data_IF_272650641248
#
_entry.id   IF_272650641248
#
_cell.length_a   1.000
_cell.length_b   1.000
_cell.length_c   1.000
_cell.angle_alpha   90.00
_cell.angle_beta   90.00
_cell.angle_gamma   90.00
#
_symmetry.space_group_name_H-M   'P 1'
#
loop_
_entity.id
_entity.type
_entity.pdbx_description
1 polymer ?
#
# COMPACT_ATOMS: atom_id res chain seq x y z
N UNK A 1 9.38 -0.76 37.58
CA UNK A 1 8.54 -0.76 36.65
C UNK A 1 9.55 0.26 35.96
N UNK A 2 9.21 -0.97 34.74
CA UNK A 2 10.24 -0.67 33.12
C UNK A 2 9.64 0.67 32.54
N UNK A 3 10.06 1.82 32.51
CA UNK A 3 9.07 2.73 31.61
C UNK A 3 8.56 2.01 30.38
N UNK A 4 7.53 2.21 29.64
CA UNK A 4 7.08 2.22 28.61
C UNK A 4 7.42 2.83 27.33
N UNK A 5 8.49 3.08 26.89
CA UNK A 5 9.13 3.34 26.12
C UNK A 5 8.21 4.11 25.06
N UNK A 6 7.86 5.54 25.52
CA UNK A 6 6.90 6.58 24.39
C UNK A 6 7.73 6.29 22.92
N UNK A 7 6.80 5.25 22.22
CA UNK A 7 7.32 5.19 20.60
C UNK A 7 7.41 6.46 20.08
N UNK A 8 8.60 6.81 19.20
CA UNK A 8 8.73 7.88 18.97
C UNK A 8 8.11 7.94 17.49
N UNK A 9 7.13 9.11 17.70
CA UNK A 9 6.21 9.40 16.69
C UNK A 9 7.13 9.62 15.19
N UNK A 10 6.36 9.03 14.01
CA UNK A 10 6.74 9.54 12.79
C UNK A 10 7.11 11.15 12.41
N UNK A 11 8.25 11.65 11.96
CA UNK A 11 8.54 12.77 11.04
C UNK A 11 7.49 12.43 9.75
N UNK A 12 7.98 11.64 9.19
CA UNK A 12 7.39 11.37 7.55
C UNK A 12 6.74 9.83 7.65
N UNK A 13 6.20 9.89 6.44
CA UNK A 13 4.97 8.68 6.03
C UNK A 13 5.41 8.41 4.91
N UNK A 14 6.46 6.88 4.24
CA UNK A 14 6.02 6.71 3.32
C UNK A 14 5.37 5.45 2.74
N UNK A 15 4.54 5.33 1.96
CA UNK A 15 3.90 4.29 1.59
C UNK A 15 4.12 3.17 0.42
N UNK A 16 4.44 2.07 0.13
CA UNK A 16 4.59 1.32 -0.77
C UNK A 16 3.29 0.74 -1.36
N UNK A 17 3.15 0.77 -2.49
CA UNK A 17 1.82 0.39 -3.09
C UNK A 17 2.20 -0.86 -4.81
N UNK A 18 1.14 -1.13 -5.10
CA UNK A 18 1.05 -1.67 -6.17
C UNK A 18 0.80 -3.54 -6.05
N UNK A 19 0.41 -4.52 -7.35
CA UNK A 19 -0.76 -5.23 -7.13
C UNK A 19 0.08 -6.40 -5.98
N UNK A 20 -0.51 -7.98 -5.92
CA UNK A 20 0.13 -8.54 -5.45
C UNK A 20 1.71 -9.33 -6.04
N UNK A 21 2.86 -9.94 -5.39
CA UNK A 21 3.65 -10.47 -5.88
C UNK A 21 4.69 -9.54 -6.66
N UNK A 22 4.43 -8.70 -6.83
CA UNK A 22 5.78 -6.82 -7.43
C UNK A 22 6.72 -7.00 -6.42
N UNK A 23 6.34 -7.73 -5.59
CA UNK A 23 8.04 -8.26 -4.33
C UNK A 23 8.22 -7.20 -3.17
N UNK A 24 6.99 -5.92 -3.11
CA UNK A 24 6.85 -4.81 -2.25
C UNK A 24 7.58 -5.02 -1.07
N UNK A 25 7.12 -5.78 -0.05
CA UNK A 25 7.24 -6.84 1.02
C UNK A 25 8.98 -7.04 0.96
N UNK A 26 9.16 -7.96 -0.02
CA UNK A 26 10.75 -8.13 -0.13
C UNK A 26 11.44 -7.31 -0.47
N UNK A 27 11.15 -6.06 -1.36
CA UNK A 27 11.33 -5.08 -1.21
C UNK A 27 11.65 -4.18 0.12
N UNK A 28 10.70 -4.05 0.69
CA UNK A 28 10.97 -3.55 1.91
C UNK A 28 12.03 -3.91 3.20
N UNK A 29 11.90 -5.13 2.76
CA UNK A 29 13.04 -6.23 3.82
C UNK A 29 14.19 -6.31 3.10
N UNK A 30 14.77 -6.08 1.92
CA UNK A 30 15.67 -5.99 1.39
C UNK A 30 16.51 -4.86 1.67
N UNK A 31 15.50 -3.72 2.18
CA UNK A 31 16.28 -2.00 2.65
C UNK A 31 16.42 -2.21 3.73
N UNK A 32 15.82 -3.01 4.94
CA UNK A 32 15.27 -2.61 6.53
C UNK A 32 16.73 -4.18 6.66
N UNK A 33 16.63 -5.17 6.05
CA UNK A 33 17.16 -6.08 6.99
C UNK A 33 18.06 -6.36 6.38
N UNK A 34 18.59 -5.93 5.38
CA UNK A 34 19.62 -6.69 4.14
C UNK A 34 19.48 -8.04 4.11
N UNK A 35 18.40 -8.78 3.90
CA UNK A 35 17.67 -9.68 3.01
C UNK A 35 17.00 -10.01 2.10
N UNK A 36 16.95 -11.64 2.01
CA UNK A 36 16.00 -11.67 0.98
C UNK A 36 15.38 -12.99 1.32
N UNK A 37 13.92 -13.03 1.53
CA UNK A 37 13.44 -13.83 2.20
C UNK A 37 11.93 -14.21 0.80
N UNK A 38 11.33 -15.32 0.96
CA UNK A 38 10.53 -15.87 0.02
C UNK A 38 9.37 -15.16 0.77
N UNK A 39 8.45 -14.03 0.35
CA UNK A 39 7.57 -13.39 1.42
C UNK A 39 6.59 -14.28 1.04
N UNK A 40 6.02 -14.24 1.70
CA UNK A 40 4.22 -14.80 2.28
C UNK A 40 3.59 -13.91 1.99
N UNK A 41 2.06 -14.03 1.64
CA UNK A 41 1.02 -13.30 0.95
C UNK A 41 1.22 -12.46 2.58
N UNK A 42 1.31 -10.93 2.11
CA UNK A 42 0.56 -9.78 3.54
C UNK A 42 -0.16 -9.73 3.73
N UNK A 43 -0.86 -9.91 5.23
CA UNK A 43 -2.13 -9.79 5.54
C UNK A 43 -2.55 -8.27 5.95
N UNK A 44 -2.94 -7.62 4.94
CA UNK A 44 -3.44 -6.57 5.73
C UNK A 44 -1.90 -5.24 5.24
N UNK A 45 -1.83 -4.15 6.09
CA UNK A 45 -0.59 -3.34 5.92
C UNK A 45 0.24 -3.57 7.06
N UNK A 46 1.31 -3.52 6.50
CA UNK A 46 2.56 -3.51 7.96
C UNK A 46 3.60 -2.46 7.94
N UNK A 47 3.64 -2.19 9.24
CA UNK A 47 4.21 -0.59 9.34
C UNK A 47 6.02 -0.93 9.78
N UNK A 48 6.90 -0.26 9.39
CA UNK A 48 8.17 0.02 10.14
C UNK A 48 8.27 1.25 10.16
N UNK A 49 9.25 1.39 11.28
CA UNK A 49 9.75 2.49 11.55
C UNK A 49 11.45 2.29 11.56
N UNK A 50 12.27 3.48 10.76
CA UNK A 50 12.87 3.81 10.29
C UNK A 50 13.71 4.90 10.75
N UNK A 51 15.23 4.49 11.76
CA UNK A 51 15.83 5.58 11.80
C UNK A 51 16.67 6.88 10.47
N UNK A 52 16.55 7.53 9.52
CA UNK A 52 17.62 8.69 8.90
C UNK A 52 17.86 9.66 9.20
N UNK A 53 19.03 9.58 10.15
CA UNK A 53 19.87 11.19 10.68
C UNK A 53 18.98 11.30 11.68
N UNK A 54 18.51 12.52 11.86
CA UNK A 54 17.94 13.28 13.29
C UNK A 54 16.05 12.84 13.09
N UNK A 55 15.32 12.20 11.92
CA UNK A 55 14.40 11.91 11.74
C UNK A 55 14.05 10.16 11.90
N UNK A 56 12.42 10.31 12.33
CA UNK A 56 11.83 9.06 11.94
C UNK A 56 10.89 8.78 10.75
N UNK A 57 11.44 7.55 9.95
CA UNK A 57 10.75 7.87 8.69
C UNK A 57 9.86 6.28 8.58
N UNK A 58 8.31 6.52 8.75
CA UNK A 58 7.44 5.79 9.05
C UNK A 58 7.32 4.79 7.45
N UNK A 59 7.57 3.34 7.39
CA UNK A 59 7.49 2.98 5.61
C UNK A 59 6.05 2.45 6.19
N UNK A 60 5.48 2.10 5.20
CA UNK A 60 3.92 0.91 5.18
C UNK A 60 4.05 0.28 4.12
N UNK A 61 4.05 -0.97 3.83
CA UNK A 61 4.14 -1.70 3.09
C UNK A 61 2.72 -2.72 2.94
N UNK A 62 2.19 -3.00 1.87
CA UNK A 62 0.75 -3.34 1.85
C UNK A 62 0.56 -4.47 1.04
N UNK A 63 -0.37 -5.34 1.74
CA UNK A 63 -0.80 -6.91 0.71
C UNK A 63 -1.00 -6.54 -0.89
N UNK A 64 -1.36 -5.66 -1.61
CA UNK A 64 -1.78 -5.19 -2.85
C UNK A 64 -3.27 -5.92 -3.28
N UNK A 65 -3.82 -6.83 -2.63
CA UNK A 65 -5.28 -7.01 -2.51
C UNK A 65 -6.08 -5.72 -2.20
N UNK A 66 -5.52 -4.30 -1.79
CA UNK A 66 -6.05 -3.28 -0.89
C UNK A 66 -7.29 -2.99 -2.25
N UNK A 67 -8.14 -3.73 -2.34
CA UNK A 67 -9.30 -3.13 -3.59
C UNK A 67 -10.79 -3.11 -3.00
N UNK A 68 -10.10 -3.40 -1.58
CA UNK A 68 -11.82 -3.15 -0.78
C UNK A 68 -12.35 -1.84 0.29
N UNK A 69 -12.85 -1.34 -0.93
CA UNK A 69 -13.93 0.00 -0.70
C UNK A 69 -13.35 1.33 0.67
N UNK A 70 -12.04 1.34 1.12
CA UNK A 70 -11.78 2.53 1.80
C UNK A 70 -10.12 2.44 2.50
N UNK A 71 -9.61 0.97 2.49
CA UNK A 71 -8.66 0.53 3.37
C UNK A 71 -7.35 1.51 2.52
N UNK A 72 -7.07 1.28 1.19
CA UNK A 72 -6.04 1.22 -0.05
C UNK A 72 -6.33 3.55 0.81
N UNK A 73 -6.95 3.96 0.31
CA UNK A 73 -6.90 5.49 0.91
C UNK A 73 -6.72 5.67 2.50
N UNK A 74 -7.04 4.85 3.46
CA UNK A 74 -6.25 4.99 4.56
C UNK A 74 -4.92 4.80 4.97
N UNK A 75 -3.96 4.04 4.26
CA UNK A 75 -2.89 3.89 4.46
C UNK A 75 -1.85 5.03 3.68
N UNK A 76 -2.68 5.70 2.34
CA UNK A 76 -2.13 6.26 2.04
C UNK A 76 -2.15 8.10 2.62
N UNK A 77 -3.21 8.17 3.30
CA UNK A 77 -3.54 9.32 3.96
C UNK A 77 -2.61 10.06 4.72
N UNK A 78 -1.88 11.29 4.64
CA UNK A 78 -0.58 12.10 5.15
C UNK A 78 0.55 11.74 4.34
N UNK A 79 0.26 10.66 3.38
CA UNK A 79 1.87 10.55 2.77
C UNK A 79 2.33 11.50 2.16
N UNK A 80 3.59 11.62 2.45
CA UNK A 80 4.85 12.37 1.90
C UNK A 80 5.69 12.02 0.58
N UNK A 81 5.80 10.60 0.60
CA UNK A 81 6.34 10.23 -0.46
C UNK A 81 5.21 8.82 -0.55
N UNK A 82 5.08 8.13 -1.89
CA UNK A 82 4.46 6.79 -2.38
C UNK A 82 5.61 6.24 -3.36
N UNK A 83 5.57 5.06 -3.25
CA UNK A 83 6.13 4.08 -4.20
C UNK A 83 5.44 3.20 -4.67
N UNK A 84 5.23 3.01 -6.11
CA UNK A 84 4.28 2.75 -7.30
C UNK A 84 4.95 1.23 -7.90
N UNK A 85 4.94 0.16 -6.87
CA UNK A 85 5.69 -0.89 -7.32
C UNK A 85 5.11 -1.95 -8.27
N UNK A 86 6.01 -2.35 -9.41
CA UNK A 86 5.65 -3.19 -10.74
C UNK A 86 6.52 -4.01 -10.23
N UNK A 87 6.16 -5.34 -11.73
CA UNK A 87 7.02 -6.36 -11.79
C UNK A 87 7.78 -6.11 -13.15
N UNK A 88 8.94 -5.85 -13.43
CA UNK A 88 9.46 -5.83 -14.62
C UNK A 88 8.83 -6.68 -15.78
N UNK A 89 8.75 -7.76 -15.81
CA UNK A 89 8.47 -9.34 -16.34
C UNK A 89 6.85 -9.09 -16.41
N UNK A 90 5.81 -8.17 -16.19
CA UNK A 90 4.56 -8.72 -16.29
C UNK A 90 3.95 -6.83 -16.49
N UNK A 91 3.94 -6.83 -17.59
CA UNK A 91 3.16 -5.39 -17.99
C UNK A 91 2.07 -4.84 -17.28
N UNK A 92 0.84 -6.32 -17.00
CA UNK A 92 -0.51 -5.99 -16.19
C UNK A 92 -0.37 -5.33 -15.10
N UNK A 93 0.58 -5.60 -14.41
CA UNK A 93 1.35 -4.80 -12.85
C UNK A 93 1.62 -3.84 -12.97
N UNK A 94 2.35 -2.99 -14.24
CA UNK A 94 2.18 -1.96 -14.31
C UNK A 94 0.94 -1.48 -14.67
N UNK A 95 -0.19 -1.34 -15.22
CA UNK A 95 -1.19 -1.04 -16.16
C UNK A 95 -2.29 -0.67 -15.08
N UNK A 96 -1.78 -1.77 -13.92
CA UNK A 96 -2.94 -1.94 -12.51
C UNK A 96 -2.60 -0.75 -11.70
N UNK A 97 -1.29 -0.34 -11.51
CA UNK A 97 -0.60 1.30 -10.98
C UNK A 97 -1.51 2.39 -11.33
N UNK A 98 -1.89 2.25 -12.40
CA UNK A 98 -3.00 3.11 -13.27
C UNK A 98 -3.92 3.00 -12.54
N UNK A 99 -4.77 2.00 -13.47
CA UNK A 99 -6.04 1.52 -13.08
C UNK A 99 -6.76 1.44 -11.81
N UNK A 100 -5.64 1.02 -10.86
CA UNK A 100 -6.29 0.71 -9.17
C UNK A 100 -5.78 1.20 -8.36
N UNK A 101 -4.60 1.74 -8.08
CA UNK A 101 -3.53 2.30 -7.11
C UNK A 101 -3.65 3.60 -7.10
N UNK A 102 -3.75 4.21 -8.66
CA UNK A 102 -3.76 6.07 -8.27
C UNK A 102 -4.72 6.80 -7.83
N UNK A 103 -6.23 6.19 -7.94
CA UNK A 103 -7.04 7.00 -6.95
C UNK A 103 -6.78 6.64 -5.64
N UNK A 104 -6.19 5.44 -4.83
CA UNK A 104 -6.07 5.48 -3.60
C UNK A 104 -5.14 6.26 -2.85
N UNK A 105 -4.27 6.92 -3.66
CA UNK A 105 -3.35 8.35 -3.24
C UNK A 105 -3.68 9.35 -3.66
N UNK A 106 -4.97 9.66 -3.46
CA UNK A 106 -5.87 11.06 -3.63
C UNK A 106 -5.65 11.61 -1.86
N UNK A 107 -5.85 10.80 -1.24
CA UNK A 107 -5.40 11.02 0.85
C UNK A 107 -4.13 11.67 1.06
N UNK A 108 -3.00 11.04 0.14
CA UNK A 108 -1.78 11.44 0.06
C UNK A 108 -1.56 13.19 0.74
N UNK A 109 -0.39 13.46 0.61
CA UNK A 109 -0.32 14.74 1.02
C UNK A 109 -0.35 15.84 -0.37
N UNK A 110 -0.82 17.11 -0.47
CA UNK A 110 -0.11 17.91 -1.86
C UNK A 110 0.73 18.30 -2.57
N UNK A 111 1.65 17.79 -1.62
CA UNK A 111 3.30 18.18 -1.99
C UNK A 111 3.83 16.39 -2.00
N UNK A 112 2.94 15.44 -1.87
CA UNK A 112 3.44 13.89 -1.89
C UNK A 112 4.45 13.68 -3.34
N UNK A 113 5.92 12.51 -2.79
CA UNK A 113 6.47 12.63 -3.90
C UNK A 113 6.27 11.28 -4.50
N UNK A 114 6.34 11.15 -5.80
CA UNK A 114 5.67 9.41 -6.38
C UNK A 114 6.68 9.16 -6.80
N UNK A 115 7.30 7.71 -6.73
CA UNK A 115 7.84 7.19 -6.94
C UNK A 115 7.81 6.08 -8.06
N UNK A 116 7.96 5.59 -9.15
CA UNK A 116 7.91 4.21 -10.24
C UNK A 116 8.99 3.26 -9.81
N UNK A 117 8.38 2.20 -9.77
CA UNK A 117 9.57 1.21 -9.39
C UNK A 117 9.43 -0.22 -9.60
N UNK A 118 9.88 -0.36 -10.90
CA UNK A 118 10.05 -2.09 -11.75
C UNK A 118 10.94 -2.99 -10.77
N UNK A 119 10.31 -3.26 -9.99
CA UNK A 119 11.27 -4.19 -9.37
C UNK A 119 11.43 -6.18 -10.04
N UNK A 120 12.00 -7.15 -9.62
CA UNK A 120 12.75 -7.74 -10.45
C UNK A 120 13.42 -7.68 -11.69
N UNK A 121 14.39 -6.51 -11.31
CA UNK A 121 15.27 -6.49 -12.20
C UNK A 121 16.46 -7.39 -12.79
N UNK A 122 16.47 -8.04 -12.08
CA UNK A 122 17.44 -9.47 -11.99
C UNK A 122 16.99 -10.70 -13.35
N UNK A 123 15.74 -10.35 -13.67
CA UNK A 123 14.92 -11.24 -14.41
C UNK A 123 15.31 -10.69 -15.88
N UNK A 124 15.67 -9.49 -15.97
CA UNK A 124 15.88 -8.47 -17.48
C UNK A 124 17.11 -7.81 -17.50
N UNK A 125 17.57 -7.37 -16.16
CA UNK A 125 18.89 -6.77 -16.61
C UNK A 125 20.35 -7.10 -15.92
N UNK A 126 21.37 -7.55 -16.96
CA UNK A 126 22.66 -8.68 -16.63
C UNK A 126 23.40 -7.74 -15.62
N UNK A 127 23.21 -6.54 -15.52
CA UNK A 127 23.81 -5.84 -14.30
C UNK A 127 23.65 -6.17 -12.89
N UNK A 128 21.45 -6.19 -12.93
CA UNK A 128 20.82 -6.41 -11.71
C UNK A 128 21.43 -7.83 -11.23
N UNK A 129 21.73 -8.88 -12.56
CA UNK A 129 21.80 -10.30 -11.78
C UNK A 129 23.48 -10.48 -11.15
N UNK A 130 24.26 -9.39 -11.83
CA UNK A 130 25.74 -9.85 -11.52
C UNK A 130 25.65 -8.99 -10.14
N UNK A 131 24.95 -7.77 -9.87
CA UNK A 131 25.03 -7.22 -8.11
C UNK A 131 24.38 -8.18 -7.43
N UNK A 132 25.25 -8.57 -6.09
CA UNK A 132 25.08 -9.02 -4.99
C UNK A 132 24.91 -8.13 -4.11
N UNK A 133 24.22 -7.30 -3.25
CA UNK A 133 24.70 -6.74 -2.11
C UNK A 133 24.86 -8.29 -1.14
N UNK A 134 26.26 -7.28 -0.24
CA UNK A 134 26.05 -8.51 1.20
C UNK A 134 24.60 -8.23 1.88
N UNK A 135 24.22 -9.92 2.16
CA UNK A 135 23.46 -9.85 3.08
C UNK A 135 23.62 -9.45 4.39
N UNK A 136 22.97 -9.19 5.35
CA UNK A 136 23.51 -8.48 6.32
C UNK A 136 23.84 -9.28 8.03
N UNK A 137 24.04 -9.00 8.30
CA UNK A 137 24.46 -9.95 9.85
C UNK A 137 23.11 -9.84 10.17
N UNK A 138 22.92 -11.55 10.74
CA UNK A 138 21.94 -12.34 11.05
C UNK A 138 21.00 -11.34 12.08
N UNK A 139 21.97 -10.46 13.19
CA UNK A 139 21.11 -10.06 14.39
C UNK A 139 21.39 -8.17 14.16
N UNK A 140 20.96 -7.67 13.36
CA UNK A 140 21.28 -6.14 13.57
C UNK A 140 19.83 -5.62 14.56
N UNK A 141 19.94 -4.64 15.28
CA UNK A 141 18.69 -4.40 15.70
C UNK A 141 17.43 -3.99 14.96
N UNK A 142 16.52 -4.66 15.19
CA UNK A 142 15.61 -4.91 14.41
C UNK A 142 14.85 -3.43 14.76
N UNK A 143 15.22 -2.57 13.54
CA UNK A 143 14.04 -1.90 13.41
C UNK A 143 12.94 -2.74 12.43
N UNK A 144 12.04 -3.33 14.06
CA UNK A 144 11.06 -4.29 13.42
C UNK A 144 9.62 -3.04 13.13
N UNK A 145 8.81 -4.38 13.02
CA UNK A 145 7.24 -3.68 12.70
C UNK A 145 7.18 -3.99 14.61
N UNK A 146 7.13 -2.37 14.51
CA UNK A 146 5.75 -2.25 15.62
C UNK A 146 4.26 -2.34 15.34
N UNK A 147 3.98 -3.34 15.90
CA UNK A 147 2.73 -3.34 16.05
C UNK A 147 1.99 -1.98 15.60
N UNK A 148 1.34 -1.72 14.94
CA UNK A 148 0.42 -0.31 14.49
C UNK A 148 -0.74 -0.35 14.91
N UNK A 149 -0.75 0.50 15.34
CA UNK A 149 -2.57 0.56 16.31
C UNK A 149 -3.66 -0.09 15.33
N UNK A 150 -4.27 -0.90 15.71
CA UNK A 150 -5.40 -1.77 15.17
C UNK A 150 -6.55 -0.53 15.33
N UNK A 151 -6.40 0.74 15.74
CA UNK A 151 -7.12 1.57 15.71
C UNK A 151 -6.80 2.43 14.42
N UNK A 152 -7.85 2.89 13.48
CA UNK A 152 -7.73 3.83 12.68
C UNK A 152 -8.18 5.08 13.44
N UNK A 153 -8.04 6.48 13.22
CA UNK A 153 -8.39 7.25 13.32
C UNK A 153 -9.78 7.46 13.56
N UNK A 154 -10.78 7.48 15.01
CA UNK A 154 -12.04 7.20 15.20
C UNK A 154 -12.63 8.85 15.08
N UNK A 155 -13.22 9.09 13.93
CA UNK A 155 -13.98 10.23 13.42
C UNK A 155 -14.88 10.53 12.23
N UNK A 156 -16.07 9.51 12.33
CA UNK A 156 -17.13 9.51 11.34
C UNK A 156 -18.38 9.94 12.10
N UNK A 157 -18.98 10.38 11.36
CA UNK A 157 -20.38 11.17 11.93
C UNK A 157 -21.32 10.36 11.92
N UNK A 158 -22.20 10.51 13.19
CA UNK A 158 -23.05 9.31 13.52
C UNK A 158 -23.89 9.31 12.93
N UNK A 159 -24.68 7.79 13.14
CA UNK A 159 -25.50 7.01 12.20
C UNK A 159 -27.17 7.99 12.84
N UNK A 160 -27.78 8.15 12.00
CA UNK A 160 -29.03 8.44 12.02
C UNK A 160 -29.69 7.33 11.93
N UNK A 161 -31.24 7.48 12.58
CA UNK A 161 -31.79 6.14 12.73
C UNK A 161 -33.16 5.62 11.49
N UNK A 162 -32.46 4.71 11.54
CA UNK A 162 -33.43 3.39 10.59
C UNK A 162 -34.86 3.35 11.16
N UNK A 163 -35.74 4.18 10.34
CA UNK A 163 -37.72 3.86 10.77
C UNK A 163 -38.06 2.52 10.04
N UNK A 164 -38.67 2.27 11.06
CA UNK A 164 -39.06 0.61 10.59
C UNK A 164 -40.54 1.03 9.93
N UNK A 165 -41.17 -0.70 9.40
CA UNK A 165 -42.37 -1.21 9.28
C UNK A 165 -42.69 -2.06 9.73
N UNK A 166 -43.60 -2.63 10.37
CA UNK A 166 -44.28 -4.01 10.81
C UNK A 166 -44.93 -4.55 9.63
N UNK A 167 -45.63 -5.55 9.51
CA UNK A 167 -46.11 -6.23 9.76
C UNK A 167 -46.49 -7.97 9.72
N UNK A 168 -47.00 -8.74 10.22
CA UNK A 168 -47.30 -10.40 10.28
C UNK A 168 -48.66 -10.79 9.60
N UNK A 169 -49.27 -11.39 9.91
CA UNK A 169 -49.31 -12.95 10.33
C UNK A 169 -50.32 -13.74 9.83
N UNK A 170 -50.02 -15.32 9.52
CA UNK A 170 -51.01 -16.38 9.52
C UNK A 170 -50.50 -17.57 9.19
N UNK A 171 -51.67 -18.86 9.93
CA UNK A 171 -51.07 -19.63 10.77
C UNK A 171 -51.77 -20.98 9.27
N UNK A 172 -50.82 -22.78 9.12
CA UNK A 172 -51.02 -24.09 7.99
C UNK A 172 -52.73 -24.35 8.03
N UNK A 173 -52.98 -25.78 7.62
CA UNK A 173 -52.68 -26.05 7.37
C UNK A 173 -52.95 -27.29 6.26
N UNK A 174 -52.15 -28.64 6.39
CA UNK A 174 -52.65 -30.24 5.69
C UNK A 174 -53.07 -30.49 4.24
N UNK A 175 -52.14 -30.97 4.08
CA UNK A 175 -52.09 -32.48 3.24
C UNK A 175 -53.22 -32.30 2.20
N UNK A 176 -53.39 -32.47 0.63
CA UNK A 176 -53.81 -33.96 0.26
C UNK A 176 -53.66 -34.29 -1.60
N UNK A 177 -53.72 -35.01 -2.04
CA UNK A 177 -52.23 -35.75 -3.18
C UNK A 177 -53.26 -35.99 -4.12
N UNK A 178 -53.21 -35.45 -5.44
CA UNK A 178 -53.33 -35.44 -6.82
C UNK A 178 -51.92 -35.84 -7.74
N UNK A 179 -51.64 -37.25 -8.07
CA UNK A 179 -51.36 -38.23 -9.50
C UNK A 179 -51.02 -36.56 -10.54
N UNK A 180 -49.80 -36.04 -10.98
CA UNK A 180 -49.07 -35.76 -12.27
C UNK A 180 -48.09 -36.74 -12.96
N UNK A 181 -48.57 -37.38 -14.38
CA UNK A 181 -47.49 -38.03 -14.68
C UNK A 181 -46.34 -37.27 -15.26
N UNK A 182 -45.30 -38.52 -14.99
CA UNK A 182 -43.62 -37.70 -15.39
C UNK A 182 -43.81 -37.98 -17.19
N UNK A 183 -43.10 -36.91 -17.20
CA UNK A 183 -42.44 -37.17 -19.16
C UNK A 183 -41.49 -38.22 -19.13
N UNK A 184 -41.13 -38.53 -20.63
CA UNK A 184 -40.16 -39.55 -20.47
C UNK A 184 -39.04 -38.45 -20.62
N UNK A 185 -37.88 -39.46 -19.84
CA UNK A 185 -36.22 -38.98 -19.94
C UNK A 185 -35.98 -39.27 -21.31
N UNK A 186 -35.02 -37.83 -21.79
CA UNK A 186 -34.19 -37.75 -23.41
C UNK A 186 -33.08 -39.33 -22.59
N UNK A 187 -32.84 -39.71 -24.20
CA UNK A 187 -32.08 -40.45 -24.17
C UNK A 187 -30.54 -40.06 -24.62
N UNK A 188 -29.65 -40.65 -23.85
CA UNK A 188 -28.38 -39.59 -24.15
C UNK A 188 -27.68 -39.49 -25.57
N UNK A 189 -27.66 -38.80 -26.52
CA UNK A 189 -26.49 -39.01 -27.53
C UNK A 189 -25.22 -38.69 -27.36
N UNK A 190 -24.45 -39.82 -28.21
CA UNK A 190 -22.81 -39.54 -27.81
C UNK A 190 -22.43 -38.04 -28.20
N UNK A 191 -21.56 -37.40 -27.07
CA UNK A 191 -20.77 -36.21 -27.69
C UNK A 191 -19.87 -36.76 -28.70
N UNK A 192 -20.50 -35.12 -29.47
CA UNK A 192 -18.78 -35.81 -30.91
C UNK A 192 -17.30 -35.19 -30.64
N UNK A 193 -16.45 -35.84 -31.03
CA UNK A 193 -15.19 -35.87 -30.53
C UNK A 193 -14.67 -34.02 -30.91
N UNK A 194 -14.01 -33.40 -30.24
CA UNK A 194 -13.86 -32.23 -30.68
C UNK A 194 -12.80 -31.63 -31.88
N UNK A 195 -13.17 -30.77 -32.40
CA UNK A 195 -12.23 -30.81 -33.83
C UNK A 195 -10.62 -30.79 -33.60
N UNK A 196 -9.74 -31.01 -34.46
CA UNK A 196 -8.05 -31.29 -34.18
C UNK A 196 -7.54 -29.71 -33.72
N UNK A 197 -7.04 -29.66 -33.03
CA UNK A 197 -6.18 -28.43 -32.56
C UNK A 197 -5.25 -27.85 -33.95
N UNK A 198 -5.69 -26.84 -33.91
CA UNK A 198 -5.26 -25.64 -35.09
C UNK A 198 -3.56 -25.97 -34.48
N UNK A 199 -1.91 -26.18 -35.40
CA UNK A 199 -1.21 -25.86 -35.22
C UNK A 199 -0.76 -24.40 -35.46
N UNK A 200 -0.60 -23.58 -34.14
CA UNK A 200 -0.45 -22.23 -34.36
C UNK A 200 -1.11 -21.01 -33.30
N UNK A 201 -0.35 -20.73 -32.45
CA UNK A 201 -0.20 -19.92 -31.37
C UNK A 201 0.97 -20.20 -30.25
N UNK A 202 2.02 -19.59 -30.53
CA UNK A 202 3.22 -19.14 -29.88
C UNK A 202 2.58 -18.08 -28.67
N UNK A 203 2.13 -18.30 -27.46
CA UNK A 203 1.90 -18.13 -26.66
C UNK A 203 2.95 -16.36 -26.77
N UNK A 204 2.54 -15.28 -26.82
CA UNK A 204 3.36 -13.77 -26.80
C UNK A 204 4.12 -14.28 -25.76
N UNK A 205 5.46 -14.09 -25.84
CA UNK A 205 6.64 -13.96 -25.09
C UNK A 205 6.18 -12.74 -24.09
N UNK A 206 5.95 -12.90 -22.38
CA UNK A 206 5.38 -11.75 -21.74
C UNK A 206 6.70 -10.80 -21.96
N UNK A 207 5.49 -9.36 -22.26
CA UNK A 207 6.20 -8.31 -22.53
C UNK A 207 6.59 -7.93 -21.73
N UNK A 208 8.33 -7.76 -21.99
CA UNK A 208 9.34 -6.93 -20.66
C UNK A 208 8.52 -5.52 -20.86
N UNK A 209 8.55 -4.65 -19.40
CA UNK A 209 7.84 -3.49 -19.62
C UNK A 209 9.66 -2.28 -19.69
N UNK A 210 9.63 -1.49 -20.29
CA UNK A 210 10.73 -0.86 -20.97
C UNK A 210 10.79 0.53 -19.69
N UNK A 211 11.96 0.98 -19.57
CA UNK A 211 11.91 2.28 -18.68
C UNK A 211 10.77 3.62 -19.32
N UNK A 212 10.63 3.46 -20.74
CA UNK A 212 10.06 4.71 -21.24
C UNK A 212 8.56 4.37 -21.32
N UNK A 213 7.92 3.27 -20.74
CA UNK A 213 6.83 2.88 -20.46
C UNK A 213 6.60 3.58 -18.55
N UNK A 214 7.70 2.85 -18.14
CA UNK A 214 7.33 3.78 -16.71
C UNK A 214 7.55 4.87 -16.29
N UNK A 215 8.17 5.87 -17.59
CA UNK A 215 8.49 7.72 -17.01
C UNK A 215 6.90 7.51 -17.69
N UNK A 216 6.69 7.32 -19.57
CA UNK A 216 5.11 7.50 -19.97
C UNK A 216 3.56 7.47 -18.45
N UNK A 217 3.89 6.73 -17.66
CA UNK A 217 2.99 7.06 -16.47
C UNK A 217 3.35 7.35 -15.40
N UNK A 218 4.78 8.17 -15.31
CA UNK A 218 4.77 8.77 -14.42
C UNK A 218 4.82 10.23 -14.37
N UNK A 219 4.88 10.83 -15.86
CA UNK A 219 4.57 11.60 -16.42
C UNK A 219 2.39 11.49 -16.47
N UNK A 220 2.01 10.87 -16.60
CA UNK A 220 0.55 10.44 -16.50
C UNK A 220 -0.02 10.38 -15.14
N UNK A 221 0.75 10.20 -14.02
CA UNK A 221 0.29 10.16 -12.67
C UNK A 221 0.52 12.11 -12.29
N UNK A 222 1.81 12.95 -12.68
CA UNK A 222 1.69 14.22 -12.49
C UNK A 222 0.85 15.14 -12.94
N UNK A 223 0.58 14.47 -14.03
CA UNK A 223 -0.63 15.57 -14.60
C UNK A 223 -2.14 15.14 -14.12
N UNK A 224 -2.52 13.72 -13.71
CA UNK A 224 -3.63 13.33 -12.76
C UNK A 224 -3.84 14.18 -11.55
N UNK A 225 -2.26 14.63 -10.75
CA UNK A 225 -2.02 14.98 -9.22
C UNK A 225 -2.23 16.28 -9.50
N UNK A 226 -1.79 16.84 -11.15
CA UNK A 226 -2.10 18.68 -11.12
C UNK A 226 -0.54 19.14 -10.68
N UNK A 227 0.57 18.38 -10.37
CA UNK A 227 1.76 18.55 -10.19
C UNK A 227 2.64 19.10 -11.06
N UNK A 228 2.77 20.49 -11.40
CA UNK A 228 3.12 21.10 -12.61
C UNK A 228 4.69 20.40 -13.02
N UNK A 229 4.70 19.98 -14.40
CA UNK A 229 5.78 20.07 -15.01
C UNK A 229 7.00 20.19 -14.71
N UNK A 230 7.37 21.92 -13.95
CA UNK A 230 8.59 22.92 -13.99
C UNK A 230 8.95 22.46 -12.22
N UNK A 231 8.07 22.31 -11.49
CA UNK A 231 7.87 22.09 -10.09
C UNK A 231 8.28 20.65 -9.69
N UNK A 232 8.14 19.47 -10.33
CA UNK A 232 8.22 18.29 -10.27
C UNK A 232 9.46 17.58 -10.65
N UNK A 233 9.50 16.24 -9.94
CA UNK A 233 10.81 15.52 -10.67
C UNK A 233 11.07 15.06 -11.60
N UNK A 234 11.80 15.28 -12.54
CA UNK A 234 12.00 14.65 -13.88
C UNK A 234 12.16 12.80 -14.25
N UNK A 235 11.46 12.17 -14.36
CA UNK A 235 11.27 10.80 -14.83
C UNK A 235 12.50 10.00 -14.46
N UNK A 236 13.52 10.71 -14.89
CA UNK A 236 14.83 10.06 -14.79
C UNK A 236 15.39 9.61 -13.14
N UNK A 237 14.51 10.46 -12.31
CA UNK A 237 15.22 10.72 -11.46
C UNK A 237 13.76 9.83 -9.72
N UNK A 238 12.75 9.63 -10.73
CA UNK A 238 11.95 9.01 -10.00
C UNK A 238 11.11 7.35 -10.31
N UNK A 239 12.03 7.21 -12.07
CA UNK A 239 12.03 6.05 -12.44
C UNK A 239 12.75 4.87 -11.80
N UNK A 240 12.73 4.00 -10.94
CA UNK A 240 13.86 2.94 -10.65
C UNK A 240 13.65 1.38 -11.00
N UNK A 241 14.52 1.10 -11.12
CA UNK A 241 14.30 -0.41 -11.52
C UNK A 241 15.45 -1.04 -10.36
N UNK A 242 14.78 -1.75 -9.74
CA UNK A 242 15.02 -2.85 -8.76
C UNK A 242 15.27 -4.19 -8.68
N UNK A 243 16.34 -4.80 -7.49
CA UNK A 243 16.02 -6.16 -7.28
C UNK A 243 15.66 -6.15 -5.97
N UNK A 244 14.69 -6.83 -4.81
CA UNK A 244 14.71 -7.39 -3.62
C UNK A 244 15.81 -8.47 -3.95
N UNK A 245 16.13 -9.15 -5.06
CA UNK A 245 16.90 -10.93 -4.82
C UNK A 245 18.38 -9.81 -4.61
N UNK A 246 18.30 -9.44 -5.24
CA UNK A 246 20.17 -8.99 -5.62
C UNK A 246 20.67 -7.41 -5.02
N UNK A 247 19.51 -6.66 -4.18
CA UNK A 247 19.67 -5.44 -3.90
C UNK A 247 20.26 -4.64 -4.89
N UNK A 248 20.08 -4.80 -5.64
CA UNK A 248 20.03 -3.44 -7.02
C UNK A 248 19.29 -2.73 -7.07
N UNK A 249 19.86 -1.40 -6.80
CA UNK A 249 20.05 -0.11 -6.64
C UNK A 249 18.35 0.22 -5.94
N UNK A 250 18.24 -0.95 -4.68
CA UNK A 250 17.35 -0.86 -3.48
C UNK A 250 17.36 0.61 -2.13
N UNK A 251 19.07 0.21 -2.02
CA UNK A 251 19.55 1.68 -1.40
C UNK A 251 19.27 2.90 -2.15
N UNK A 252 19.36 3.01 -3.74
CA UNK A 252 19.33 4.36 -3.97
C UNK A 252 18.17 5.02 -4.31
N UNK A 253 16.94 4.06 -4.24
CA UNK A 253 15.62 3.97 -4.11
C UNK A 253 15.10 4.96 -2.82
N UNK A 254 15.46 3.96 -2.13
CA UNK A 254 15.05 4.58 -0.40
C UNK A 254 16.34 6.02 0.01
N UNK A 255 16.81 6.08 -0.22
CA UNK A 255 17.73 7.14 0.41
C UNK A 255 17.64 8.00 -0.58
N UNK A 256 17.23 8.09 -2.08
CA UNK A 256 16.85 9.40 -2.52
C UNK A 256 15.72 9.61 -2.36
N UNK A 257 14.50 8.84 -2.15
CA UNK A 257 13.17 9.50 -1.57
C UNK A 257 13.15 10.11 -0.34
N UNK A 258 14.19 9.63 0.69
CA UNK A 258 14.36 10.18 2.26
C UNK A 258 15.26 11.35 1.73
N UNK A 259 16.22 11.82 0.88
CA UNK A 259 16.58 12.72 0.63
C UNK A 259 15.44 14.18 0.22
N UNK A 260 14.74 13.15 -0.60
CA UNK A 260 13.53 14.22 -1.23
C UNK A 260 12.35 14.89 -0.47
N UNK A 261 11.84 14.01 1.06
CA UNK A 261 10.93 14.54 1.81
C UNK A 261 11.41 15.40 2.83
N UNK A 262 12.85 15.17 3.17
CA UNK A 262 13.79 16.38 3.92
C UNK A 262 13.04 17.78 3.57
N UNK A 263 12.66 18.11 3.13
CA UNK A 263 11.83 20.00 3.09
C UNK A 263 10.60 19.76 3.44
N UNK A 264 10.09 18.69 3.25
CA UNK A 264 8.73 18.80 3.94
C UNK A 264 8.65 18.53 5.51
N UNK A 265 9.67 17.77 5.94
CA UNK A 265 9.66 17.15 7.67
C UNK A 265 9.79 19.07 8.09
N UNK A 266 11.10 19.43 7.24
CA UNK A 266 11.37 20.46 8.29
C UNK A 266 10.62 21.91 8.04
N UNK A 267 9.58 21.76 7.08
CA UNK A 267 8.74 22.76 6.64
C UNK A 267 7.35 22.73 7.97
N UNK A 268 7.42 20.84 8.20
CA UNK A 268 5.94 20.67 9.53
C UNK A 268 6.25 21.19 10.97
N UNK A 269 7.90 20.64 10.89
CA UNK A 269 8.13 20.92 12.54
C UNK A 269 8.38 22.26 12.45
N UNK A 270 8.91 23.40 11.58
CA UNK A 270 8.99 24.59 11.57
C UNK A 270 7.26 25.59 12.01
N UNK A 271 6.21 24.62 11.17
CA UNK A 271 4.86 25.12 11.41
C UNK A 271 4.71 24.53 12.49
N UNK A 272 4.39 23.33 13.16
CA UNK A 272 4.05 23.08 14.41
C UNK A 272 5.15 23.65 15.65
N UNK A 273 6.30 24.33 15.28
CA UNK A 273 6.76 25.10 16.17
C UNK A 273 5.89 26.94 16.33
N UNK A 274 5.40 27.10 15.31
CA UNK A 274 5.09 28.31 15.41
C UNK A 274 3.71 28.27 16.07
N UNK A 275 2.80 27.25 15.24
CA UNK A 275 1.25 27.02 16.01
C UNK A 275 1.23 25.78 16.81
N UNK A 276 1.85 25.90 18.32
CA UNK A 276 1.78 24.87 19.14
C UNK A 276 0.08 24.34 19.43
N UNK A 277 -0.17 23.38 18.66
CA UNK A 277 -1.42 22.61 19.24
C UNK A 277 -1.66 22.55 20.69
N UNK A 278 -2.83 23.73 21.22
CA UNK A 278 -2.98 23.98 22.15
C UNK A 278 -3.73 22.38 22.65
N UNK A 279 -3.01 22.01 23.62
CA UNK A 279 -3.72 20.25 24.82
C UNK A 279 -4.29 20.83 25.05
N UNK A 280 -5.80 21.13 25.08
CA UNK A 280 -7.39 21.18 25.58
C UNK A 280 -7.40 20.24 27.00
N UNK A 281 -5.99 19.60 27.45
CA UNK A 281 -6.30 18.36 28.41
C UNK A 281 -5.96 19.75 29.39
N UNK A 282 -5.61 20.80 29.30
CA UNK A 282 -5.21 21.93 30.55
C UNK A 282 -6.20 22.87 30.90
N UNK A 283 -7.21 22.93 30.61
CA UNK A 283 -8.67 23.39 31.10
C UNK A 283 -9.50 22.57 31.83
N UNK A 284 -9.07 21.38 32.86
CA UNK A 284 -9.34 20.79 33.75
C UNK A 284 -9.14 20.86 34.90
N UNK A 285 -8.47 21.90 35.47
CA UNK A 285 -7.97 22.03 37.27
C UNK A 285 -8.08 23.51 37.27
N UNK A 286 -9.55 23.94 37.27
CA UNK A 286 -9.84 25.30 38.07
C UNK A 286 -11.27 25.44 38.68
N UNK A 287 -11.41 24.29 39.67
CA UNK A 287 -12.49 24.78 40.35
C UNK A 287 -12.88 23.62 41.24
N UNK A 288 -12.10 24.40 42.67
CA UNK A 288 -12.58 23.50 43.91
C UNK A 288 -11.96 23.34 45.24
N UNK A 289 -11.36 24.45 45.50
CA UNK A 289 -10.48 24.91 46.63
C UNK A 289 -10.75 25.78 47.62
N UNK A 290 -12.28 25.73 48.24
CA UNK A 290 -12.78 26.36 49.26
C UNK A 290 -12.28 25.90 50.47
N UNK A 291 -11.15 26.62 51.04
CA UNK A 291 -10.36 26.72 52.23
C UNK A 291 -12.11 27.60 52.96
N UNK A 292 -11.92 26.83 54.10
CA UNK A 292 -12.47 27.45 55.43
C UNK A 292 -11.29 28.38 55.55
N UNK A 293 -11.98 30.02 56.43
CA UNK A 293 -10.90 30.57 57.44
C UNK A 293 -12.19 31.49 58.93
N UNK A 294 -12.24 31.45 59.88
CA UNK A 294 -12.94 31.31 61.09
C UNK A 294 -13.76 32.87 60.73
#
# INVERSE_FOLDING_TARGET
MPEISKMKKPDVKVVILGDMNVGKTSLLHRYTERKFRDAISTIGGAFYLKQWGPYNISIWDTAGREQFHGLGSMYCRGAAAIILTYDVTNWQSLAELEERFLSLTDTANHDCIYAIVGNKADLTDPQAQRTVAPDGPADGPADGPADGPADGPADGPGEGPVDGLADGPTGGPADDGERRTEPPVPVPVPARPPPPASPGGGSPLPKQVGRDEAAALYGRILRYKGLEEKSSLPADRMCFETSAKTGYNVDVLFETLFELVLPSILRKRNENQQSPTVDLEDYREASGKRRGCC
#
